data_IF_574349850315
#
_entry.id   IF_574349850315
#
_cell.length_a   1.000
_cell.length_b   1.000
_cell.length_c   1.000
_cell.angle_alpha   90.00
_cell.angle_beta   90.00
_cell.angle_gamma   90.00
#
_symmetry.space_group_name_H-M   'P 1'
#
loop_
_entity.id
_entity.type
_entity.pdbx_description
1 polymer ?
#
# COMPACT_ATOMS: atom_id res chain seq x y z
N UNK A 1 -2.58 -21.29 1.09
CA UNK A 1 -3.12 -19.71 0.76
C UNK A 1 -2.11 -19.11 1.12
N UNK A 2 -1.33 -18.70 0.56
CA UNK A 2 0.02 -17.45 0.46
C UNK A 2 -0.12 -16.09 1.02
N UNK A 3 0.11 -15.55 1.92
CA UNK A 3 -0.35 -14.43 2.74
C UNK A 3 -0.02 -13.16 1.69
N UNK A 4 -1.34 -12.64 1.38
CA UNK A 4 -0.81 -11.84 -0.11
C UNK A 4 -0.45 -10.82 -0.21
N UNK A 5 0.78 -11.42 -0.76
CA UNK A 5 2.22 -10.78 -1.40
C UNK A 5 1.77 -9.40 -2.25
N UNK A 6 1.54 -8.37 -1.33
CA UNK A 6 1.54 -7.17 -2.83
C UNK A 6 2.83 -7.12 -3.38
N UNK A 7 2.96 -6.70 -4.50
CA UNK A 7 3.78 -6.44 -5.49
C UNK A 7 3.75 -4.88 -6.12
N UNK A 8 4.95 -4.94 -6.59
CA UNK A 8 4.89 -3.28 -7.57
C UNK A 8 3.41 -3.23 -8.81
N UNK A 9 3.28 -1.98 -8.41
CA UNK A 9 2.34 -1.85 -9.52
C UNK A 9 0.70 -2.32 -8.93
N UNK A 10 0.59 -2.74 -7.92
CA UNK A 10 -0.80 -3.13 -7.21
C UNK A 10 -1.55 -1.79 -6.82
N UNK A 11 -2.88 -1.66 -6.78
CA UNK A 11 -3.28 -0.63 -6.76
C UNK A 11 -4.26 -1.75 -4.86
N UNK A 12 -3.93 -0.42 -3.81
CA UNK A 12 -4.28 -0.86 -2.09
C UNK A 12 -5.16 0.35 -1.54
N UNK A 13 -5.20 0.11 -0.71
CA UNK A 13 -6.99 0.56 0.27
C UNK A 13 -5.97 0.30 2.12
N UNK A 14 -5.69 1.77 2.49
CA UNK A 14 -5.38 1.46 3.78
C UNK A 14 -6.43 2.48 4.74
N UNK A 15 -6.34 1.67 5.75
CA UNK A 15 -7.95 2.55 6.71
C UNK A 15 -6.81 3.46 8.08
N UNK A 16 -6.87 4.36 8.22
CA UNK A 16 -6.39 5.54 9.22
C UNK A 16 -7.28 6.23 10.10
N UNK A 17 -7.96 6.04 11.08
CA UNK A 17 -8.96 6.27 11.96
C UNK A 17 -10.45 5.95 11.44
N UNK A 18 -10.99 6.85 10.68
CA UNK A 18 -11.80 6.78 10.02
C UNK A 18 -11.67 7.01 8.42
N UNK A 19 -11.03 7.64 8.23
CA UNK A 19 -10.25 7.73 6.87
C UNK A 19 -9.95 6.16 6.02
N UNK A 20 -10.48 6.30 5.06
CA UNK A 20 -9.84 5.41 3.87
C UNK A 20 -8.61 6.20 2.75
N UNK A 21 -8.07 5.45 2.51
CA UNK A 21 -6.56 6.50 1.54
C UNK A 21 -6.48 4.80 0.49
N UNK A 22 -6.58 6.08 -0.65
CA UNK A 22 -6.18 4.83 -2.10
C UNK A 22 -4.44 5.07 -2.40
N UNK A 23 -4.16 3.92 -2.70
CA UNK A 23 -2.36 4.32 -2.94
C UNK A 23 -2.01 3.06 -3.99
N UNK A 24 -1.00 3.39 -4.38
CA UNK A 24 -0.34 2.17 -5.54
C UNK A 24 1.18 1.64 -4.56
N UNK A 25 1.65 0.47 -4.65
CA UNK A 25 2.60 0.16 -4.89
C UNK A 25 3.80 0.53 -5.42
N UNK A 26 4.43 1.31 -5.37
CA UNK A 26 5.55 1.66 -5.85
C UNK A 26 7.21 0.78 -6.09
N UNK A 27 7.13 -0.05 -4.81
CA UNK A 27 8.73 -0.75 -4.42
C UNK A 27 7.84 -2.26 -3.73
N UNK A 28 8.28 -3.30 -3.72
CA UNK A 28 8.77 -4.52 -2.61
C UNK A 28 9.70 -4.18 -1.96
N UNK A 29 10.02 -4.16 -0.80
CA UNK A 29 11.37 -3.66 -0.21
C UNK A 29 11.37 -5.25 0.57
N UNK A 30 10.77 -6.43 0.15
CA UNK A 30 11.27 -7.53 1.27
C UNK A 30 10.47 -7.68 2.56
N UNK A 31 11.54 -9.07 2.92
CA UNK A 31 10.71 -9.22 4.50
C UNK A 31 12.14 -8.61 5.46
N UNK A 32 11.76 -7.19 5.67
CA UNK A 32 12.84 -6.65 5.91
C UNK A 32 12.45 -5.73 8.12
N UNK A 33 11.28 -6.25 8.12
CA UNK A 33 10.47 -6.15 8.94
C UNK A 33 10.96 -6.84 10.40
N UNK A 34 10.67 -6.67 11.56
CA UNK A 34 10.49 -7.15 12.76
C UNK A 34 9.88 -8.87 12.87
N UNK A 35 10.71 -10.61 12.81
CA UNK A 35 10.09 -11.14 12.00
C UNK A 35 9.86 -11.93 10.80
N UNK A 36 10.68 -10.85 10.36
CA UNK A 36 10.64 -11.63 8.80
C UNK A 36 8.98 -10.70 8.10
N UNK A 37 8.29 -10.23 8.33
CA UNK A 37 7.13 -8.86 7.95
C UNK A 37 7.76 -8.95 6.43
N UNK A 38 7.10 -8.99 5.19
CA UNK A 38 6.89 -8.33 4.19
C UNK A 38 6.85 -6.75 4.12
N UNK A 39 7.86 -6.13 3.48
CA UNK A 39 7.27 -4.54 3.94
C UNK A 39 7.31 -4.07 2.64
N UNK A 40 6.30 -2.95 1.73
CA UNK A 40 5.89 -2.29 0.75
C UNK A 40 6.01 -0.98 1.18
N UNK A 41 6.43 -0.56 -0.17
CA UNK A 41 6.48 0.82 -0.25
C UNK A 41 5.06 1.52 -0.77
N UNK A 42 4.72 2.38 -0.24
CA UNK A 42 3.00 2.76 -1.15
C UNK A 42 3.42 4.23 -1.39
N UNK A 43 2.79 4.45 -2.72
CA UNK A 43 2.22 6.33 -2.79
C UNK A 43 0.46 5.98 -2.91
N UNK A 44 0.39 7.29 -2.17
CA UNK A 44 -0.95 7.66 -2.18
C UNK A 44 -0.93 8.02 -3.68
N UNK A 45 -2.69 8.07 -3.88
CA UNK A 45 -2.91 8.56 -5.08
C UNK A 45 -3.54 9.93 -4.58
N UNK A 46 -3.49 11.04 -5.55
CA UNK A 46 -4.08 12.16 -5.33
C UNK A 46 -5.37 12.00 -4.88
N UNK A 47 -6.17 12.13 -3.79
CA UNK A 47 -7.45 13.19 -3.60
C UNK A 47 -7.45 14.24 -4.18
N UNK A 48 -8.51 14.44 -4.86
CA UNK A 48 -9.19 15.91 -5.88
C UNK A 48 -8.45 17.00 -4.77
N UNK A 49 -8.10 17.27 -3.76
CA UNK A 49 -8.03 17.88 -2.30
C UNK A 49 -6.13 17.62 -1.86
N UNK A 50 -5.81 16.57 -1.97
CA UNK A 50 -4.35 16.73 -1.08
C UNK A 50 -3.04 17.07 -1.95
N UNK A 51 -2.68 18.29 -1.55
CA UNK A 51 -1.66 18.93 -2.48
C UNK A 51 -0.67 18.21 -3.23
N UNK A 52 0.23 18.67 -4.29
CA UNK A 52 0.83 18.57 -5.06
C UNK A 52 2.09 17.57 -4.89
N UNK A 53 2.25 17.03 -3.91
CA UNK A 53 3.51 16.18 -3.51
C UNK A 53 3.27 14.83 -3.18
N UNK A 54 3.52 13.87 -4.15
CA UNK A 54 2.97 11.98 -3.48
C UNK A 54 3.41 11.91 -2.54
N UNK A 55 2.89 11.76 -1.35
CA UNK A 55 3.22 11.23 -0.27
C UNK A 55 3.48 9.73 -0.11
N UNK A 56 4.66 9.30 0.13
CA UNK A 56 4.98 7.75 0.04
C UNK A 56 5.12 7.17 1.42
N UNK A 57 4.17 6.04 1.77
CA UNK A 57 4.27 5.12 3.43
C UNK A 57 5.33 3.71 2.83
N UNK A 58 5.85 3.51 4.17
CA UNK A 58 6.53 2.12 3.98
C UNK A 58 5.31 1.14 5.12
N UNK A 59 4.87 0.55 4.89
CA UNK A 59 3.56 -0.47 5.16
C UNK A 59 3.92 -2.09 5.19
N UNK A 60 3.48 -2.62 6.11
CA UNK A 60 3.16 -4.38 6.13
C UNK A 60 1.96 -4.79 4.84
N UNK A 61 2.00 -5.86 4.12
CA UNK A 61 1.19 -5.93 3.13
C UNK A 61 -0.34 -6.07 4.26
N UNK A 62 -0.54 -6.97 5.17
CA UNK A 62 -1.36 -6.91 5.74
C UNK A 62 -2.55 -6.18 6.75
N UNK A 63 -1.41 -4.66 6.88
CA UNK A 63 -2.14 -3.33 6.37
C UNK A 63 -3.07 -2.41 5.76
N UNK A 64 -2.73 -3.45 4.13
CA UNK A 64 -3.38 -2.91 3.06
C UNK A 64 -4.44 -3.81 2.73
N UNK A 65 -5.13 -3.52 1.59
CA UNK A 65 -6.40 -4.39 0.86
C UNK A 65 -6.11 -4.11 -0.42
N UNK A 66 -6.03 -5.16 -1.16
CA UNK A 66 -5.47 -4.86 -2.48
C UNK A 66 -7.15 -5.03 -3.13
N UNK A 67 -6.87 -3.44 -3.95
CA UNK A 67 -7.94 -3.13 -4.61
C UNK A 67 -7.89 -4.41 -6.20
N UNK A 68 -8.62 -4.92 -6.13
CA UNK A 68 -9.15 -5.71 -7.47
C UNK A 68 -10.11 -4.58 -8.42
N UNK A 69 -8.73 -4.77 -9.35
CA UNK A 69 -9.32 -4.11 -11.01
C UNK A 69 -10.16 -5.25 -11.18
N UNK A 70 -11.50 -5.17 -11.49
CA UNK A 70 -12.09 -6.16 -12.25
C UNK A 70 -11.59 -6.14 -13.83
N UNK A 71 -11.30 -6.70 -14.53
CA UNK A 71 -11.06 -7.04 -15.47
C UNK A 71 -12.34 -7.11 -16.73
#
# INVERSE_FOLDING_TARGET
MTPNELREGDRVAFTIGRSTFHARVIEDRGHIGVGGRQIVRIELLPDDDAGDEPRRFEMPPEDLTREQTAA
#
